data_IF_152249560006
#
_entry.id   IF_152249560006
#
_cell.length_a   1.000
_cell.length_b   1.000
_cell.length_c   1.000
_cell.angle_alpha   90.00
_cell.angle_beta   90.00
_cell.angle_gamma   90.00
#
_symmetry.space_group_name_H-M   'P 1'
#
loop_
_entity.id
_entity.type
_entity.pdbx_description
1 polymer ?
#
# COMPACT_ATOMS: atom_id res chain seq x y z
N UNK A 1 15.99 -7.66 -11.88
CA UNK A 1 14.72 -8.05 -11.46
C UNK A 1 13.31 -7.44 -12.86
N UNK A 2 12.07 -8.56 -12.13
CA UNK A 2 11.21 -8.54 -12.73
C UNK A 2 10.39 -7.74 -12.20
N UNK A 3 9.52 -7.07 -13.11
CA UNK A 3 7.84 -6.23 -12.65
C UNK A 3 6.83 -7.25 -12.91
N UNK A 4 5.82 -7.49 -12.12
CA UNK A 4 4.48 -7.49 -12.83
C UNK A 4 3.35 -7.10 -12.50
N UNK A 5 2.74 -6.56 -13.96
CA UNK A 5 1.25 -5.73 -13.16
C UNK A 5 0.42 -6.84 -13.18
N UNK A 6 -0.32 -6.65 -12.37
CA UNK A 6 -1.95 -7.18 -11.64
C UNK A 6 -3.22 -6.14 -11.99
N UNK A 7 -3.28 -6.58 -13.05
CA UNK A 7 -4.55 -5.41 -13.38
C UNK A 7 -5.04 -5.12 -14.93
N UNK A 8 -6.44 -4.98 -15.04
CA UNK A 8 -6.47 -4.64 -16.28
C UNK A 8 -6.95 -2.86 -16.50
N UNK A 9 -7.59 -2.65 -17.38
CA UNK A 9 -8.25 -1.38 -17.97
C UNK A 9 -9.73 -0.93 -16.99
N UNK A 10 -9.48 -0.94 -16.24
CA UNK A 10 -10.95 -0.62 -15.57
C UNK A 10 -12.26 0.34 -15.77
N UNK A 11 -11.85 1.23 -16.47
CA UNK A 11 -12.72 2.12 -17.51
C UNK A 11 -12.53 2.10 -18.84
N UNK A 12 -11.83 1.21 -19.33
CA UNK A 12 -11.77 0.94 -20.78
C UNK A 12 -10.72 2.38 -21.66
N UNK A 13 -11.11 2.74 -22.62
CA UNK A 13 -10.26 4.32 -23.36
C UNK A 13 -10.64 5.28 -22.41
N UNK A 14 -11.01 5.41 -21.64
CA UNK A 14 -11.45 6.61 -21.04
C UNK A 14 -10.38 6.70 -19.26
N UNK A 15 -9.77 5.37 -19.40
CA UNK A 15 -8.55 5.35 -18.91
C UNK A 15 -7.51 6.39 -19.03
N UNK A 16 -6.93 7.32 -17.94
CA UNK A 16 -6.10 8.31 -18.34
C UNK A 16 -4.75 7.16 -18.83
N UNK A 17 -3.64 8.23 -19.72
CA UNK A 17 -2.61 6.82 -20.12
C UNK A 17 -2.99 5.93 -20.66
N UNK A 18 -4.33 5.13 -21.28
CA UNK A 18 -4.88 4.05 -21.83
C UNK A 18 -4.30 3.51 -23.52
N UNK A 19 -3.98 5.11 -24.29
CA UNK A 19 -3.21 4.04 -25.82
C UNK A 19 -1.70 3.76 -24.75
N UNK A 20 -0.84 4.63 -24.48
CA UNK A 20 0.34 4.29 -23.62
C UNK A 20 0.84 2.70 -22.98
N UNK A 21 -0.36 2.85 -22.26
CA UNK A 21 -0.80 1.20 -21.61
C UNK A 21 -0.32 0.23 -22.34
N UNK A 22 -1.64 0.02 -23.29
CA UNK A 22 -2.10 -0.46 -24.26
C UNK A 22 -0.89 -0.66 -25.17
N UNK A 23 -0.01 0.28 -25.74
CA UNK A 23 1.32 0.22 -26.40
C UNK A 23 2.18 -0.75 -25.65
N UNK A 24 2.38 -0.57 -24.31
CA UNK A 24 3.24 -1.36 -23.46
C UNK A 24 3.10 -3.09 -23.15
N UNK A 25 1.35 -3.20 -23.20
CA UNK A 25 0.78 -4.53 -22.80
C UNK A 25 0.70 -5.10 -24.16
N UNK A 26 0.95 -4.81 -25.49
CA UNK A 26 1.44 -5.30 -26.50
C UNK A 26 2.62 -5.21 -26.84
N UNK A 27 3.44 -4.93 -26.39
CA UNK A 27 4.88 -4.99 -26.91
C UNK A 27 5.73 -4.75 -25.23
N UNK A 28 5.71 -5.69 -24.12
CA UNK A 28 6.06 -5.04 -23.27
C UNK A 28 7.61 -5.45 -22.83
N UNK A 29 8.20 -4.36 -22.04
CA UNK A 29 9.89 -4.40 -21.58
C UNK A 29 9.78 -6.47 -21.56
N UNK A 30 11.28 -6.64 -21.64
CA UNK A 30 11.47 -7.91 -21.07
C UNK A 30 11.42 -8.48 -19.75
N UNK A 31 11.56 -7.07 -19.23
CA UNK A 31 11.64 -7.40 -17.42
C UNK A 31 10.11 -7.13 -17.14
N UNK A 32 9.09 -6.87 -17.74
CA UNK A 32 7.39 -6.59 -17.33
C UNK A 32 6.70 -7.51 -17.97
N UNK A 33 6.03 -8.17 -16.85
CA UNK A 33 4.19 -9.34 -17.82
C UNK A 33 3.31 -8.74 -17.29
N UNK A 34 2.33 -8.54 -17.78
CA UNK A 34 1.09 -8.00 -17.53
C UNK A 34 0.01 -9.37 -17.37
N UNK A 35 0.10 -9.22 -16.02
CA UNK A 35 -1.24 -10.45 -15.91
C UNK A 35 -2.22 -10.27 -16.01
N UNK A 36 -3.02 -9.50 -16.44
CA UNK A 36 -4.30 -8.79 -16.84
C UNK A 36 -5.31 -9.16 -15.76
N UNK A 37 -6.74 -9.40 -15.12
CA UNK A 37 -7.24 -8.97 -14.53
C UNK A 37 -6.98 -10.23 -13.96
N UNK A 38 -6.40 -10.33 -12.13
CA UNK A 38 -6.42 -11.55 -11.54
C UNK A 38 -8.19 -11.33 -10.51
N UNK A 39 -8.53 -12.91 -10.41
CA UNK A 39 -9.36 -12.64 -9.52
C UNK A 39 -9.06 -12.39 -7.82
N UNK A 40 -10.17 -11.66 -7.68
CA UNK A 40 -9.72 -11.40 -5.78
C UNK A 40 -9.78 -12.23 -4.93
N UNK A 41 -9.76 -13.45 -5.05
CA UNK A 41 -9.77 -14.64 -4.29
C UNK A 41 -7.83 -15.47 -4.48
N UNK A 42 -7.36 -15.09 -5.48
CA UNK A 42 -6.10 -15.26 -6.06
C UNK A 42 -4.90 -14.15 -5.84
N UNK A 43 -5.40 -12.69 -5.62
CA UNK A 43 -4.52 -11.88 -5.31
C UNK A 43 -3.75 -11.91 -4.16
N UNK A 44 -3.95 -12.90 -2.99
CA UNK A 44 -2.94 -13.43 -2.20
C UNK A 44 -1.88 -13.88 -2.54
N UNK A 45 -2.04 -14.69 -4.05
CA UNK A 45 -1.39 -15.91 -4.19
C UNK A 45 -0.10 -14.95 -4.97
N UNK A 46 -0.20 -13.57 -5.88
CA UNK A 46 0.08 -12.65 -6.10
C UNK A 46 1.70 -12.12 -5.09
N UNK A 47 0.59 -11.37 -4.14
CA UNK A 47 1.36 -10.34 -3.31
C UNK A 47 2.73 -12.00 -2.50
N UNK A 48 1.79 -13.25 -2.24
CA UNK A 48 3.44 -14.00 -1.48
C UNK A 48 4.19 -14.24 -2.83
N UNK A 49 4.05 -13.98 -4.08
CA UNK A 49 4.97 -14.30 -5.01
C UNK A 49 6.11 -13.12 -5.01
N UNK A 50 5.58 -12.06 -4.53
CA UNK A 50 6.23 -10.40 -4.78
C UNK A 50 7.09 -10.65 -3.75
N UNK A 51 8.57 -9.86 -4.04
CA UNK A 51 9.15 -9.56 -3.30
C UNK A 51 9.18 -7.94 -2.34
N UNK A 52 8.35 -6.98 -3.16
CA UNK A 52 7.98 -5.35 -3.24
C UNK A 52 6.80 -5.54 -4.03
N UNK A 53 5.58 -4.93 -2.99
CA UNK A 53 5.17 -4.06 -3.65
C UNK A 53 5.22 -2.85 -3.86
N UNK A 54 4.66 -2.24 -5.32
CA UNK A 54 5.03 -1.01 -5.92
C UNK A 54 4.11 -0.50 -6.50
N UNK A 55 3.84 0.96 -5.95
CA UNK A 55 2.59 1.25 -6.70
C UNK A 55 3.21 3.36 -6.45
N UNK A 56 3.59 3.68 -7.69
CA UNK A 56 4.04 4.53 -7.96
C UNK A 56 3.01 5.78 -8.72
N UNK A 57 1.73 5.83 -7.87
CA UNK A 57 0.97 6.44 -8.29
C UNK A 57 0.46 7.90 -8.15
N UNK A 58 0.40 9.24 -8.90
CA UNK A 58 0.28 10.53 -8.75
C UNK A 58 -0.65 11.10 -7.36
N UNK A 59 -1.78 9.69 -7.83
CA UNK A 59 -3.37 10.28 -6.90
C UNK A 59 -3.67 9.60 -6.26
N UNK A 60 -4.06 9.08 -5.40
CA UNK A 60 -4.31 8.16 -4.48
C UNK A 60 -5.37 8.68 -3.42
N UNK A 61 -6.52 7.78 -3.16
CA UNK A 61 -6.96 7.51 -1.75
C UNK A 61 -6.40 6.41 -0.53
N UNK A 62 -7.02 5.62 -1.25
CA UNK A 62 -6.64 4.63 0.12
C UNK A 62 -6.69 2.96 -0.45
N UNK A 63 -5.65 2.76 -0.94
CA UNK A 63 -5.61 1.72 -1.97
C UNK A 63 -5.80 0.57 -1.26
N UNK A 64 -6.73 -0.25 -1.24
CA UNK A 64 -7.02 -1.84 -0.61
C UNK A 64 -5.52 -2.35 -0.72
N UNK A 65 -5.13 -2.72 -1.83
CA UNK A 65 -3.70 -3.68 -1.82
C UNK A 65 -2.76 -3.14 -1.31
N UNK A 66 -2.38 -1.93 -0.80
CA UNK A 66 -1.63 -1.94 0.25
C UNK A 66 -1.65 -2.56 1.53
N UNK A 67 -3.26 -2.70 2.33
CA UNK A 67 -3.21 -3.41 3.02
C UNK A 67 -3.14 -4.94 2.81
N UNK A 68 -3.65 -5.44 1.75
CA UNK A 68 -3.49 -6.65 1.13
C UNK A 68 -2.10 -7.27 1.31
N UNK A 69 -0.88 -6.49 1.30
CA UNK A 69 0.34 -6.56 0.72
C UNK A 69 1.06 -6.20 1.85
N UNK A 70 0.42 -5.76 2.65
CA UNK A 70 1.03 -5.81 4.35
C UNK A 70 0.93 -7.09 5.16
N UNK A 71 -0.41 -7.38 4.95
CA UNK A 71 -0.75 -8.79 5.22
C UNK A 71 -0.35 -9.53 4.83
N UNK A 72 0.30 -9.79 3.82
CA UNK A 72 1.53 -10.82 3.44
C UNK A 72 2.78 -10.31 4.07
N UNK A 73 2.98 -9.30 4.83
CA UNK A 73 4.37 -8.97 4.94
C UNK A 73 5.32 -8.48 4.05
N UNK A 74 4.82 -8.10 2.52
CA UNK A 74 5.47 -7.57 1.48
C UNK A 74 6.23 -6.10 1.74
N UNK A 75 7.14 -5.94 1.73
CA UNK A 75 7.88 -4.19 1.87
C UNK A 75 6.79 -3.59 0.49
N UNK A 76 6.64 -2.74 1.06
CA UNK A 76 5.52 -1.52 -0.08
C UNK A 76 6.55 -0.09 0.00
N UNK A 77 6.57 -0.30 -1.30
CA UNK A 77 7.35 1.08 -1.59
C UNK A 77 6.41 2.11 -2.92
N UNK A 78 5.83 2.96 -1.70
CA UNK A 78 5.40 4.09 -2.56
C UNK A 78 5.77 5.56 -3.59
N UNK A 79 4.75 6.25 -3.80
CA UNK A 79 5.22 7.68 -4.21
C UNK A 79 4.99 8.59 -3.19
N UNK A 80 5.75 9.37 -2.73
CA UNK A 80 5.52 10.23 -1.62
C UNK A 80 4.58 11.34 -1.37
N UNK A 81 3.09 10.59 -1.28
CA UNK A 81 1.92 11.43 -1.59
C UNK A 81 1.59 12.14 -0.10
N UNK A 82 1.22 13.24 0.30
CA UNK A 82 0.38 13.89 1.73
C UNK A 82 -0.07 13.35 2.41
N UNK A 83 -1.31 12.72 1.35
CA UNK A 83 -2.38 11.65 2.36
C UNK A 83 -1.84 10.68 2.82
N UNK A 84 -0.84 10.00 2.28
CA UNK A 84 0.10 8.35 2.86
C UNK A 84 0.36 9.11 4.57
N UNK A 85 0.95 10.19 4.95
CA UNK A 85 1.75 10.77 6.29
C UNK A 85 1.01 10.55 7.17
N UNK A 86 -0.59 10.80 7.01
CA UNK A 86 -1.68 10.71 8.42
C UNK A 86 -2.14 9.52 8.54
N UNK A 87 -2.06 8.16 6.91
CA UNK A 87 -2.72 6.96 7.10
C UNK A 87 -1.71 5.69 7.16
N UNK A 88 -0.61 5.95 7.02
CA UNK A 88 0.45 5.18 6.60
C UNK A 88 1.55 5.04 7.30
N UNK A 89 1.72 6.55 8.22
CA UNK A 89 2.54 6.64 8.92
C UNK A 89 4.05 6.67 8.29
N UNK A 90 5.23 5.79 9.09
CA UNK A 90 6.44 5.26 8.27
C UNK A 90 6.09 3.72 8.17
N UNK A 91 5.16 2.79 7.66
CA UNK A 91 5.30 1.53 7.62
C UNK A 91 5.39 0.82 6.09
N UNK A 92 5.84 2.52 5.44
CA UNK A 92 6.30 2.21 3.25
C UNK A 92 7.44 2.84 3.37
N UNK A 93 8.25 2.33 2.48
CA UNK A 93 9.23 2.88 1.62
C UNK A 93 8.57 4.18 0.91
N UNK A 94 9.37 5.45 0.82
CA UNK A 94 8.84 6.48 -0.33
C UNK A 94 9.82 6.72 -1.23
N UNK A 95 9.04 7.34 -2.17
CA UNK A 95 10.30 7.95 -3.66
C UNK A 95 9.67 9.09 -4.28
N UNK A 96 9.51 10.20 -4.75
CA UNK A 96 9.32 11.29 -5.16
C UNK A 96 9.35 10.92 -6.87
N UNK A 97 10.56 10.41 -6.96
CA UNK A 97 10.44 10.39 -8.60
C UNK A 97 11.49 8.66 -9.03
N UNK A 98 11.63 8.54 -10.47
CA UNK A 98 12.55 7.30 -11.04
C UNK A 98 13.18 7.13 -10.42
N UNK A 99 14.50 7.92 -9.99
CA UNK A 99 16.06 7.76 -9.91
C UNK A 99 15.74 7.07 -8.23
N UNK A 100 14.65 7.70 -7.18
CA UNK A 100 14.11 7.55 -6.17
C UNK A 100 13.93 6.19 -5.85
N UNK A 101 13.07 5.48 -6.67
CA UNK A 101 11.92 4.35 -7.01
C UNK A 101 13.40 3.42 -6.82
N UNK A 102 14.43 3.66 -7.84
CA UNK A 102 15.55 2.79 -8.36
C UNK A 102 16.53 2.45 -7.64
N UNK A 103 17.03 3.63 -6.49
CA UNK A 103 17.18 3.45 -5.38
C UNK A 103 16.95 2.70 -4.65
N UNK A 104 15.88 2.58 -4.03
CA UNK A 104 14.96 1.65 -3.10
C UNK A 104 15.06 0.11 -3.66
N UNK A 105 14.76 0.28 -5.11
CA UNK A 105 14.54 -0.99 -5.48
C UNK A 105 15.90 -1.96 -5.59
N UNK A 106 16.94 -1.30 -5.96
CA UNK A 106 18.40 -1.47 -6.18
C UNK A 106 18.82 -2.27 -4.30
N UNK A 107 18.59 -1.23 -3.60
CA UNK A 107 19.10 -1.46 -2.11
C UNK A 107 18.12 -2.44 -1.24
N UNK A 108 16.96 -2.53 -1.65
CA UNK A 108 15.71 -3.79 -1.45
C UNK A 108 16.44 -4.95 -1.87
N UNK A 109 17.06 -5.08 -3.25
CA UNK A 109 17.54 -6.19 -3.92
C UNK A 109 19.11 -6.82 -3.29
N UNK A 110 20.08 -5.82 -2.57
CA UNK A 110 21.26 -5.74 -2.55
C UNK A 110 21.63 -5.33 -0.86
N UNK A 111 20.85 -5.39 -0.37
CA UNK A 111 20.79 -5.20 0.93
C UNK A 111 19.59 -6.08 2.07
N UNK A 112 20.35 -6.80 2.42
CA UNK A 112 18.91 -8.12 3.32
C UNK A 112 18.37 -7.61 4.70
N UNK A 113 19.15 -6.62 5.49
CA UNK A 113 18.74 -6.17 6.63
C UNK A 113 18.12 -5.05 6.10
N UNK A 114 18.08 -3.99 4.93
CA UNK A 114 17.45 -3.17 4.49
C UNK A 114 15.99 -3.47 4.15
N UNK A 115 15.88 -5.05 3.40
CA UNK A 115 14.85 -5.73 3.21
C UNK A 115 13.76 -6.25 4.58
N UNK A 116 14.59 -6.84 5.25
CA UNK A 116 14.33 -7.27 6.36
C UNK A 116 13.38 -6.53 6.91
N UNK A 117 13.72 -5.46 7.34
CA UNK A 117 13.43 -3.64 8.45
C UNK A 117 12.15 -3.16 7.63
N UNK A 118 12.40 -3.48 6.05
CA UNK A 118 10.84 -2.76 5.64
C UNK A 118 9.67 -3.85 5.43
N UNK A 119 10.31 -5.26 5.66
CA UNK A 119 9.13 -5.93 5.82
C UNK A 119 8.78 -6.05 7.21
N UNK A 120 9.36 -5.95 7.89
CA UNK A 120 8.90 -5.46 9.67
C UNK A 120 7.84 -3.96 9.27
N UNK A 121 8.44 -3.49 9.01
CA UNK A 121 7.55 -2.15 9.13
C UNK A 121 6.11 -2.54 8.43
N UNK A 122 6.23 -3.16 7.32
CA UNK A 122 5.27 -3.75 6.43
C UNK A 122 4.04 -4.80 7.62
N UNK A 123 4.78 -6.03 8.08
CA UNK A 123 3.66 -6.60 9.34
C UNK A 123 3.59 -5.29 10.66
N UNK A 124 3.89 -4.26 10.91
CA UNK A 124 3.79 -3.67 11.89
C UNK A 124 2.57 -2.47 11.32
N UNK A 125 2.40 -2.65 10.40
CA UNK A 125 1.55 -1.76 9.59
C UNK A 125 0.33 -2.67 8.89
N UNK A 126 0.09 -4.23 9.32
CA UNK A 126 -0.94 -5.25 9.13
C UNK A 126 -1.45 -5.22 10.74
N UNK A 127 -0.55 -5.34 11.51
CA UNK A 127 -1.18 -5.08 12.59
C UNK A 127 -1.85 -4.21 13.45
N UNK A 128 -1.58 -2.75 13.27
CA UNK A 128 -2.67 -1.76 13.07
C UNK A 128 -3.49 -1.59 12.50
N UNK A 129 -3.55 -1.92 11.49
CA UNK A 129 -4.69 -1.99 10.00
C UNK A 129 -5.62 -3.43 10.67
N UNK A 130 -5.15 -4.30 11.09
CA UNK A 130 -5.70 -5.47 11.83
C UNK A 130 -7.33 -5.40 12.06
N UNK A 131 -8.11 -6.61 11.66
CA UNK A 131 -9.48 -6.17 12.59
C UNK A 131 -9.97 -6.16 13.49
N UNK A 132 -8.94 -6.51 14.12
CA UNK A 132 -9.24 -6.84 15.91
C UNK A 132 -8.35 -5.40 16.34
N UNK A 133 -7.52 -4.75 15.77
CA UNK A 133 -7.21 -3.49 16.02
C UNK A 133 -8.42 -2.47 16.11
N UNK A 134 -8.79 -2.36 14.80
CA UNK A 134 -9.70 -1.46 14.47
C UNK A 134 -10.99 -1.45 15.12
N UNK A 135 -11.50 -2.54 15.29
CA UNK A 135 -12.38 -2.88 15.99
C UNK A 135 -12.58 -2.55 17.76
N UNK A 136 -11.52 -2.57 17.83
CA UNK A 136 -10.75 -2.08 19.18
C UNK A 136 -10.97 -0.36 19.12
N UNK A 137 -10.26 0.09 18.39
CA UNK A 137 -10.17 1.75 18.10
C UNK A 137 -11.91 1.96 17.99
N UNK A 138 -12.45 1.15 17.30
CA UNK A 138 -13.97 1.78 17.20
C UNK A 138 -14.78 1.51 18.18
N UNK A 139 -14.45 0.38 19.24
CA UNK A 139 -14.96 0.58 20.26
C UNK A 139 -14.97 1.31 21.48
N UNK A 140 -13.75 2.02 21.42
CA UNK A 140 -12.95 3.37 22.07
C UNK A 140 -13.62 4.51 21.60
N UNK A 141 -14.19 4.34 20.34
CA UNK A 141 -14.42 5.79 19.70
C UNK A 141 -15.70 6.11 20.59
N UNK A 142 -16.58 5.07 20.11
CA UNK A 142 -17.67 4.85 20.53
C UNK A 142 -18.21 4.91 22.37
N UNK A 143 -17.50 4.06 22.60
CA UNK A 143 -17.45 4.44 24.32
C UNK A 143 -17.41 6.16 24.67
N UNK A 144 -16.27 6.37 24.02
CA UNK A 144 -16.28 7.85 24.45
C UNK A 144 -17.11 9.09 24.38
N UNK A 145 -17.45 8.97 22.73
CA UNK A 145 -19.13 9.87 22.34
C UNK A 145 -20.25 9.82 22.95
N UNK A 146 -20.24 7.97 24.08
CA UNK A 146 -21.60 7.75 24.63
C UNK A 146 -21.40 8.45 26.13
N UNK A 147 -20.06 8.88 26.34
CA UNK A 147 -20.14 9.00 28.17
C UNK A 147 -20.21 10.40 27.80
N UNK A 148 -19.64 11.38 26.40
CA UNK A 148 -19.87 12.75 26.39
C UNK A 148 -21.15 13.38 25.76
N UNK A 149 -21.88 12.53 26.40
CA UNK A 149 -23.59 13.45 25.63
C UNK A 149 -23.45 14.95 26.33
N UNK A 150 -22.77 15.23 26.98
CA UNK A 150 -22.85 16.73 27.93
C UNK A 150 -22.24 17.25 27.67
N UNK A 151 -20.85 17.35 27.27
CA UNK A 151 -19.65 18.42 26.90
C UNK A 151 -18.51 17.77 26.22
N UNK A 152 -18.01 18.04 24.94
CA UNK A 152 -17.05 18.18 23.87
C UNK A 152 -17.16 17.16 22.31
N UNK A 153 -16.01 18.23 22.03
CA UNK A 153 -15.52 17.68 20.33
C UNK A 153 -14.37 16.90 20.66
N UNK A 154 -14.39 15.58 20.98
CA UNK A 154 -12.39 15.27 21.01
C UNK A 154 -11.99 15.18 19.67
N UNK A 155 -11.20 15.91 19.70
CA UNK A 155 -10.19 15.72 18.47
C UNK A 155 -9.56 14.62 18.05
N UNK A 156 -9.91 13.84 17.14
CA UNK A 156 -9.40 12.67 16.71
C UNK A 156 -7.97 11.92 17.02
N UNK A 157 -7.07 13.24 16.92
CA UNK A 157 -6.12 13.29 17.74
C UNK A 157 -5.63 12.52 19.37
N UNK A 158 -6.84 12.70 20.01
CA UNK A 158 -6.93 12.75 21.31
C UNK A 158 -7.22 10.93 21.71
N UNK A 159 -7.53 10.42 20.41
CA UNK A 159 -7.55 9.39 20.86
C UNK A 159 -6.21 8.10 20.91
N UNK A 160 -5.81 7.33 21.99
CA UNK A 160 -4.44 6.90 22.25
C UNK A 160 -4.29 5.94 21.25
N UNK A 161 -2.87 6.45 21.35
CA UNK A 161 -2.32 5.51 20.13
C UNK A 161 -2.21 4.68 21.11
N UNK A 162 -2.87 3.45 20.70
CA UNK A 162 -2.53 2.24 20.99
C UNK A 162 -1.49 1.12 20.87
N UNK A 163 -0.45 1.63 21.20
CA UNK A 163 0.99 1.00 20.65
C UNK A 163 1.04 -0.94 21.62
#
# INVERSE_FOLDING_TARGET
MQFLWAGDFAFGKISDGYEEIKKAVANPPENVRFLGLIERSRMNEIYNLADVMFLPSYEELFPMTILESMNCGVPILLRDLPIYEDILFDYYLRADDNEGFMGCLTRLSADRGYYQAASEKSMEGHIFYSREHVAKMWRCFYEAVAVKEKNINPKLADLPRLV
#
